data_IF_114599775074
#
_entry.id   IF_114599775074
#
_cell.length_a   1.000
_cell.length_b   1.000
_cell.length_c   1.000
_cell.angle_alpha   90.00
_cell.angle_beta   90.00
_cell.angle_gamma   90.00
#
_symmetry.space_group_name_H-M   'P 1'
#
loop_
_entity.id
_entity.type
_entity.pdbx_description
1 polymer ?
#
# COMPACT_ATOMS: atom_id res chain seq x y z
N UNK A 1 10.47 -19.49 7.25
CA UNK A 1 10.35 -17.90 6.17
C UNK A 1 9.22 -17.05 6.02
N UNK A 2 8.80 -15.85 6.68
CA UNK A 2 7.66 -15.40 6.41
C UNK A 2 7.41 -14.93 5.21
N UNK A 3 6.68 -14.64 4.14
CA UNK A 3 6.35 -14.44 2.74
C UNK A 3 6.26 -12.96 2.85
N UNK A 4 7.58 -12.37 2.22
CA UNK A 4 7.77 -11.20 2.31
C UNK A 4 6.83 -10.35 1.57
N UNK A 5 5.72 -9.34 2.33
CA UNK A 5 5.04 -8.99 1.88
C UNK A 5 4.83 -8.84 0.41
N UNK A 6 3.66 -8.54 -0.42
CA UNK A 6 3.41 -9.33 -1.51
C UNK A 6 3.82 -7.96 -2.51
N UNK A 7 4.47 -6.69 -1.64
CA UNK A 7 4.94 -5.92 -2.40
C UNK A 7 3.60 -4.57 -2.80
N UNK A 8 4.12 -3.52 -2.73
CA UNK A 8 2.76 -2.36 -3.12
C UNK A 8 2.04 -2.67 -4.50
N UNK A 9 2.73 -2.87 -5.59
CA UNK A 9 2.21 -3.31 -7.38
C UNK A 9 0.68 -4.41 -6.79
N UNK A 10 1.20 -5.52 -5.81
CA UNK A 10 0.20 -6.50 -5.91
C UNK A 10 -0.58 -5.89 -4.78
N UNK A 11 -0.90 -4.97 -3.83
CA UNK A 11 -1.76 -4.65 -3.04
C UNK A 11 -2.48 -3.40 -3.85
N UNK A 12 -1.73 -2.83 -4.58
CA UNK A 12 -2.33 -1.61 -5.70
C UNK A 12 -3.53 -2.76 -6.42
N UNK A 13 -2.94 -3.80 -6.98
CA UNK A 13 -4.03 -4.88 -7.98
C UNK A 13 -5.03 -5.51 -7.18
N UNK A 14 -5.23 -5.88 -5.92
CA UNK A 14 -5.45 -6.18 -4.57
C UNK A 14 -6.58 -5.25 -5.03
N UNK A 15 -6.43 -4.13 -4.54
CA UNK A 15 -6.87 -2.35 -3.99
C UNK A 15 -8.28 -2.58 -5.44
N UNK A 16 -7.92 -2.32 -6.80
CA UNK A 16 -8.43 -1.99 -7.46
C UNK A 16 -9.33 -3.36 -8.26
N UNK A 17 -9.09 -4.35 -7.96
CA UNK A 17 -10.18 -5.84 -7.84
C UNK A 17 -11.00 -5.70 -6.75
N UNK A 18 -10.61 -5.14 -5.95
CA UNK A 18 -11.55 -5.24 -4.26
C UNK A 18 -12.49 -4.31 -4.41
N UNK A 19 -11.79 -3.01 -5.01
CA UNK A 19 -13.01 -1.58 -4.94
C UNK A 19 -13.44 -1.68 -6.20
N UNK A 20 -13.19 -2.35 -7.31
CA UNK A 20 -13.32 -2.04 -8.88
C UNK A 20 -12.75 -0.78 -9.81
N UNK A 21 -11.99 -0.03 -9.04
CA UNK A 21 -11.14 1.59 -9.45
C UNK A 21 -10.32 0.97 -10.36
N UNK A 22 -9.90 1.87 -11.09
CA UNK A 22 -8.82 1.85 -11.75
C UNK A 22 -7.41 1.56 -10.48
N UNK A 23 -5.95 1.22 -11.42
CA UNK A 23 -5.10 1.13 -11.64
C UNK A 23 -4.37 2.36 -10.59
N UNK A 24 -4.71 3.50 -10.73
CA UNK A 24 -4.52 4.91 -10.66
C UNK A 24 -5.28 5.28 -9.30
N UNK A 25 -6.25 5.11 -9.38
CA UNK A 25 -7.19 5.81 -8.26
C UNK A 25 -6.59 4.46 -6.50
N UNK A 26 -6.73 3.01 -7.09
CA UNK A 26 -5.78 1.94 -6.38
C UNK A 26 -4.90 2.38 -5.92
N UNK A 27 -3.65 3.28 -6.51
CA UNK A 27 -2.47 3.73 -6.06
C UNK A 27 -2.84 5.00 -5.27
N UNK A 28 -3.45 5.89 -5.59
CA UNK A 28 -4.04 7.07 -4.39
C UNK A 28 -4.37 6.61 -3.49
N UNK A 29 -5.18 5.72 -3.19
CA UNK A 29 -6.15 4.89 -1.94
C UNK A 29 -4.47 4.37 -1.14
N UNK A 30 -3.70 3.86 -2.16
CA UNK A 30 -2.34 2.93 -1.04
C UNK A 30 -1.58 4.06 -0.66
N UNK A 31 -1.34 5.11 -1.25
CA UNK A 31 -0.48 6.20 -0.76
C UNK A 31 -1.24 6.88 0.42
N UNK A 32 -2.71 7.18 0.24
CA UNK A 32 -3.10 8.05 1.53
C UNK A 32 -3.20 7.16 2.59
N UNK A 33 -3.45 6.07 2.75
CA UNK A 33 -3.59 4.75 4.17
C UNK A 33 -2.01 4.80 4.11
N UNK A 34 -0.82 4.87 3.14
CA UNK A 34 0.42 4.97 3.94
C UNK A 34 0.74 6.05 4.44
N UNK A 35 0.68 7.58 4.03
CA UNK A 35 0.62 8.55 4.86
C UNK A 35 -0.19 8.60 5.99
N UNK A 36 -1.19 8.21 6.17
CA UNK A 36 -2.39 8.11 7.69
C UNK A 36 -1.71 6.93 8.74
N UNK A 37 -0.42 6.22 8.19
CA UNK A 37 -0.44 4.73 8.54
C UNK A 37 0.28 5.65 10.23
N UNK A 38 0.17 4.36 11.34
CA UNK A 38 0.73 4.44 12.48
C UNK A 38 2.28 4.70 12.56
N UNK A 39 3.25 5.54 13.44
CA UNK A 39 4.39 5.78 13.41
C UNK A 39 4.85 4.78 13.50
N UNK A 40 4.39 3.37 14.69
CA UNK A 40 4.55 2.04 14.57
C UNK A 40 4.61 1.34 13.40
N UNK A 41 3.72 1.68 12.19
CA UNK A 41 3.88 1.19 10.98
C UNK A 41 4.91 1.30 10.10
N UNK A 42 5.17 2.34 10.27
CA UNK A 42 6.27 3.63 9.61
C UNK A 42 7.24 3.09 10.06
N UNK A 43 7.77 2.84 11.50
CA UNK A 43 9.09 2.07 11.45
C UNK A 43 9.35 0.53 11.41
N UNK A 44 8.33 -0.13 11.21
CA UNK A 44 8.50 -1.34 10.90
C UNK A 44 8.34 -1.66 9.52
N UNK A 45 8.11 -0.87 8.52
CA UNK A 45 7.90 -0.68 7.31
C UNK A 45 7.72 0.60 6.54
N UNK A 46 9.22 1.00 6.78
CA UNK A 46 9.65 2.47 5.89
C UNK A 46 9.29 2.63 4.60
N UNK A 47 9.62 1.77 3.63
CA UNK A 47 9.18 1.52 2.70
C UNK A 47 7.58 2.68 2.46
N UNK A 48 6.72 2.68 3.76
CA UNK A 48 5.58 3.44 3.24
C UNK A 48 5.66 4.43 2.87
N UNK A 49 6.52 5.49 3.43
CA UNK A 49 7.19 6.79 3.23
C UNK A 49 7.57 6.78 1.92
N UNK A 50 7.71 5.82 1.14
CA UNK A 50 8.14 5.77 -0.61
C UNK A 50 7.02 5.63 -1.43
N UNK A 51 5.86 5.57 -0.72
CA UNK A 51 4.76 5.37 -1.48
C UNK A 51 3.99 6.82 -1.93
N UNK A 52 4.05 6.96 -3.48
CA UNK A 52 3.57 8.31 -3.83
C UNK A 52 1.96 8.40 -4.38
#
# INVERSE_FOLDING_TARGET
MAKKHPGFKAVQKQISRKEGVSMKAAGAILASASRNASPAAKRANPRLKRVK
#
